data_IF_837773658016
#
_entry.id   IF_837773658016
#
_cell.length_a   1.000
_cell.length_b   1.000
_cell.length_c   1.000
_cell.angle_alpha   90.00
_cell.angle_beta   90.00
_cell.angle_gamma   90.00
#
_symmetry.space_group_name_H-M   'P 1'
#
loop_
_entity.id
_entity.type
_entity.pdbx_description
1 polymer ?
#
# COMPACT_ATOMS: atom_id res chain seq x y z
N UNK A 1 -4.72 -15.07 29.91
CA UNK A 1 -5.51 -13.48 29.80
C UNK A 1 -5.21 -12.67 29.83
N UNK A 2 -5.23 -12.04 28.41
CA UNK A 2 -4.57 -10.79 28.20
C UNK A 2 -5.61 -9.49 29.09
N UNK A 3 -5.35 -8.98 30.46
CA UNK A 3 -6.36 -8.35 30.89
C UNK A 3 -5.71 -6.75 29.79
N UNK A 4 -6.14 -6.46 28.40
CA UNK A 4 -6.82 -5.37 28.13
C UNK A 4 -7.13 -3.82 28.82
N UNK A 5 -6.14 -3.36 29.96
CA UNK A 5 -6.60 -2.17 30.47
C UNK A 5 -6.46 -1.14 29.96
N UNK A 6 -7.61 -1.21 29.66
CA UNK A 6 -8.13 0.50 28.83
C UNK A 6 -8.17 1.80 29.95
N UNK A 7 -7.37 2.80 29.23
CA UNK A 7 -6.66 3.81 29.74
C UNK A 7 -7.61 4.45 30.39
N UNK A 8 -7.18 4.75 31.54
CA UNK A 8 -8.23 5.99 32.72
C UNK A 8 -8.37 7.06 32.08
N UNK A 9 -9.84 7.58 32.56
CA UNK A 9 -10.00 8.80 32.41
C UNK A 9 -8.81 9.70 33.19
N UNK A 10 -8.17 9.21 34.63
CA UNK A 10 -7.18 9.80 34.92
C UNK A 10 -6.21 9.76 34.51
N UNK A 11 -5.44 8.61 33.29
CA UNK A 11 -4.59 8.71 32.20
C UNK A 11 -4.86 9.96 31.51
N UNK A 12 -5.48 10.12 30.80
CA UNK A 12 -6.52 11.08 29.69
C UNK A 12 -5.60 12.77 30.56
N UNK A 13 -6.29 12.84 31.95
CA UNK A 13 -6.19 13.99 32.47
C UNK A 13 -4.63 14.39 32.84
N UNK A 14 -3.59 13.32 32.89
CA UNK A 14 -2.65 13.38 33.26
C UNK A 14 -1.97 13.81 32.40
N UNK A 15 -2.04 12.97 30.93
CA UNK A 15 -1.85 13.45 29.69
C UNK A 15 -1.84 15.05 29.03
N UNK A 16 -3.31 15.31 29.44
CA UNK A 16 -3.84 16.62 28.71
C UNK A 16 -2.91 17.76 29.34
N UNK A 17 -3.00 17.62 30.85
CA UNK A 17 -2.19 18.17 31.83
C UNK A 17 -0.39 18.76 31.39
N UNK A 18 0.12 17.25 30.91
CA UNK A 18 1.56 17.44 30.38
C UNK A 18 1.58 18.12 29.25
N UNK A 19 0.94 17.56 27.99
CA UNK A 19 1.20 18.45 27.01
C UNK A 19 0.55 20.25 26.87
N UNK A 20 -0.37 20.09 28.02
CA UNK A 20 -0.90 21.74 28.41
C UNK A 20 0.31 22.73 28.87
N UNK A 21 1.45 22.01 29.96
CA UNK A 21 2.71 22.42 30.04
C UNK A 21 3.66 23.11 29.11
N UNK A 22 3.60 21.61 28.30
CA UNK A 22 4.65 21.48 26.97
C UNK A 22 4.27 22.54 26.16
N UNK A 23 3.00 22.73 25.59
CA UNK A 23 2.63 24.06 25.35
C UNK A 23 2.75 25.27 25.77
N UNK A 24 2.45 25.51 27.11
CA UNK A 24 2.40 26.48 27.43
C UNK A 24 4.12 26.99 27.62
N UNK A 25 4.81 26.36 27.67
CA UNK A 25 6.55 26.41 27.94
C UNK A 25 6.95 26.68 26.50
N UNK A 26 6.52 25.56 25.29
CA UNK A 26 6.88 26.15 23.97
C UNK A 26 6.20 27.50 23.81
N UNK A 27 5.07 27.73 23.61
CA UNK A 27 5.00 29.39 23.35
C UNK A 27 4.88 30.52 24.12
N UNK A 28 5.26 30.77 25.35
CA UNK A 28 5.59 31.64 26.38
C UNK A 28 6.56 31.79 26.28
N UNK A 29 7.42 30.60 26.75
CA UNK A 29 8.95 30.97 26.87
C UNK A 29 9.78 30.93 25.38
N UNK A 30 10.95 32.00 25.58
CA UNK A 30 11.77 32.17 24.24
C UNK A 30 12.35 30.87 23.79
N UNK A 31 12.84 30.29 25.44
CA UNK A 31 14.08 29.21 25.12
C UNK A 31 13.29 28.07 24.88
N UNK A 32 12.05 27.36 25.52
CA UNK A 32 11.18 27.03 24.69
C UNK A 32 10.78 26.83 22.88
N UNK A 33 10.56 28.04 22.68
CA UNK A 33 10.23 28.43 21.38
C UNK A 33 11.53 28.25 20.22
N UNK A 34 12.58 28.53 20.99
CA UNK A 34 14.10 28.13 20.33
C UNK A 34 14.17 27.00 20.69
N UNK A 35 13.57 25.70 21.47
CA UNK A 35 14.12 24.19 21.38
C UNK A 35 13.22 23.59 20.58
N UNK A 36 11.91 24.24 20.22
CA UNK A 36 11.29 23.43 19.17
C UNK A 36 11.52 23.79 17.72
N UNK A 37 12.01 25.47 17.45
CA UNK A 37 12.75 25.64 16.04
C UNK A 37 13.84 24.37 15.95
N UNK A 38 14.47 24.41 16.71
CA UNK A 38 16.08 23.58 16.55
C UNK A 38 15.94 21.94 16.95
N UNK A 39 15.23 21.18 17.80
CA UNK A 39 15.09 20.24 18.13
C UNK A 39 14.08 19.16 16.74
N UNK A 40 13.61 20.64 16.11
CA UNK A 40 12.33 19.60 15.38
C UNK A 40 12.10 20.40 14.15
N UNK A 41 11.56 19.75 13.42
CA UNK A 41 11.22 20.49 11.64
C UNK A 41 10.18 20.96 11.83
N UNK A 42 9.41 21.59 12.85
CA UNK A 42 8.23 21.79 12.58
C UNK A 42 7.71 23.49 13.31
N UNK A 43 7.37 24.53 12.62
CA UNK A 43 6.47 25.87 13.50
C UNK A 43 6.38 25.74 14.47
N UNK A 44 6.44 26.47 15.72
CA UNK A 44 5.19 26.53 16.48
C UNK A 44 3.83 26.32 16.50
N UNK A 45 3.36 26.61 15.60
CA UNK A 45 2.28 26.76 15.08
C UNK A 45 1.84 25.29 14.37
N UNK A 46 2.74 24.16 13.90
CA UNK A 46 2.74 23.18 13.51
C UNK A 46 3.02 22.59 14.95
N UNK A 47 3.48 23.22 15.66
CA UNK A 47 3.79 22.12 16.29
C UNK A 47 2.86 21.80 17.93
N UNK A 48 2.15 23.28 17.73
CA UNK A 48 0.55 23.76 18.19
C UNK A 48 -0.45 22.41 18.19
N UNK A 49 -0.57 22.54 17.04
CA UNK A 49 -1.07 21.54 16.34
C UNK A 49 -1.33 20.05 15.85
N UNK A 50 0.07 19.53 16.28
CA UNK A 50 0.80 18.44 16.69
C UNK A 50 0.24 18.14 18.35
N UNK A 51 0.35 18.68 19.01
CA UNK A 51 0.26 19.01 20.26
C UNK A 51 -1.48 18.75 20.77
N UNK A 52 -1.98 19.11 19.79
CA UNK A 52 -3.68 19.32 19.83
C UNK A 52 -4.16 18.03 19.38
N UNK A 53 -3.61 17.45 17.85
CA UNK A 53 -4.08 16.72 17.62
C UNK A 53 -3.96 14.65 18.07
N UNK A 54 -2.61 14.93 19.38
CA UNK A 54 -1.94 13.60 20.26
C UNK A 54 -3.41 13.85 21.63
N UNK A 55 -3.31 14.84 21.70
CA UNK A 55 -4.54 15.10 22.52
C UNK A 55 -5.96 14.73 22.49
N UNK A 56 -6.41 15.13 21.39
CA UNK A 56 -7.53 14.30 20.60
C UNK A 56 -7.22 13.03 20.37
N UNK A 57 -6.44 12.03 20.15
CA UNK A 57 -6.12 11.09 20.15
C UNK A 57 -6.05 10.52 20.75
N UNK A 58 -5.69 10.64 22.52
CA UNK A 58 -6.11 10.27 23.36
C UNK A 58 -7.59 10.26 24.46
N UNK A 59 -8.05 11.56 23.52
CA UNK A 59 -9.45 11.19 23.92
C UNK A 59 -10.09 10.43 23.48
N UNK A 60 -10.00 10.28 22.00
CA UNK A 60 -10.57 9.28 21.28
C UNK A 60 -10.07 8.39 21.74
N UNK A 61 -9.10 7.36 22.40
CA UNK A 61 -8.66 6.08 23.24
C UNK A 61 -9.03 6.08 24.21
N UNK A 62 -9.95 6.90 25.42
CA UNK A 62 -10.26 6.76 26.48
C UNK A 62 -11.99 6.94 26.48
N UNK A 63 -12.46 7.51 25.46
CA UNK A 63 -14.08 7.66 25.58
C UNK A 63 -14.57 6.51 24.41
N UNK A 64 -15.32 5.14 25.09
CA UNK A 64 -16.08 4.14 24.31
C UNK A 64 -16.63 5.04 23.36
N UNK A 65 -17.27 5.86 23.60
CA UNK A 65 -18.18 6.51 22.64
C UNK A 65 -17.58 7.27 21.49
N UNK A 66 -16.60 7.72 21.36
CA UNK A 66 -15.41 7.66 20.32
C UNK A 66 -14.70 6.48 19.15
N UNK A 67 -14.74 5.52 20.40
CA UNK A 67 -14.77 4.07 19.48
C UNK A 67 -15.95 3.88 18.47
N UNK A 68 -16.74 3.86 19.52
CA UNK A 68 -18.07 3.84 18.24
C UNK A 68 -18.31 4.78 17.23
N UNK A 69 -17.87 6.21 17.27
CA UNK A 69 -17.66 6.68 16.25
C UNK A 69 -17.11 6.62 15.34
N UNK A 70 -15.67 6.38 15.36
CA UNK A 70 -14.30 6.22 15.15
C UNK A 70 -14.66 4.37 13.84
N UNK A 71 -15.10 3.68 14.54
CA UNK A 71 -15.60 2.41 14.03
C UNK A 71 -16.77 2.79 12.82
N UNK A 72 -18.00 3.84 12.70
CA UNK A 72 -18.95 4.43 12.13
C UNK A 72 -18.62 5.04 11.18
N UNK A 73 -17.06 5.98 11.24
CA UNK A 73 -16.52 6.75 10.38
C UNK A 73 -15.83 5.47 9.30
N UNK A 74 -15.30 4.76 9.95
CA UNK A 74 -14.60 3.74 8.91
C UNK A 74 -15.41 2.84 8.56
N UNK A 75 -16.61 2.52 8.92
CA UNK A 75 -17.42 1.75 7.94
C UNK A 75 -18.64 2.45 7.56
N UNK A 76 -18.44 3.57 7.39
CA UNK A 76 -19.10 4.52 6.03
C UNK A 76 -18.16 4.94 5.31
N UNK A 77 -17.01 4.71 5.56
CA UNK A 77 -15.68 4.99 4.62
C UNK A 77 -15.68 3.83 3.90
N UNK A 78 -15.52 2.75 4.71
CA UNK A 78 -15.74 1.36 3.62
C UNK A 78 -16.61 1.53 2.75
N UNK A 79 -17.81 0.84 3.17
CA UNK A 79 -19.21 1.39 2.40
C UNK A 79 -19.26 2.41 1.33
N UNK A 80 -18.64 3.03 1.65
CA UNK A 80 -18.21 4.80 0.33
C UNK A 80 -17.78 4.05 -0.50
N UNK A 81 -16.38 3.83 0.02
CA UNK A 81 -15.54 2.83 -0.77
C UNK A 81 -15.64 1.69 -1.79
N UNK A 82 -15.86 0.73 -1.11
CA UNK A 82 -15.93 -0.90 -1.20
C UNK A 82 -17.97 -0.48 -2.39
N UNK A 83 -19.04 -0.18 -1.60
CA UNK A 83 -20.08 -0.39 -2.00
C UNK A 83 -20.68 0.63 -3.05
N UNK A 84 -19.98 1.95 -3.42
CA UNK A 84 -20.42 2.84 -4.04
C UNK A 84 -19.02 2.86 -5.28
N UNK A 85 -18.15 1.38 -5.33
CA UNK A 85 -17.05 1.54 -5.83
C UNK A 85 -16.20 2.16 -6.36
N UNK A 86 -16.21 3.41 -5.28
CA UNK A 86 -15.07 4.66 -5.06
C UNK A 86 -13.69 4.44 -5.56
N UNK A 87 -13.30 3.45 -5.11
CA UNK A 87 -12.18 2.56 -5.48
C UNK A 87 -11.53 2.89 -7.05
N UNK A 88 -13.11 1.97 -6.98
CA UNK A 88 -12.94 0.87 -8.90
C UNK A 88 -12.78 1.82 -9.61
N UNK A 89 -13.94 3.17 -8.99
CA UNK A 89 -13.79 4.40 -10.44
C UNK A 89 -13.03 5.42 -10.61
N UNK A 90 -12.82 5.76 -8.93
CA UNK A 90 -11.51 6.60 -8.85
C UNK A 90 -9.99 6.37 -9.11
N UNK A 91 -9.23 4.94 -9.01
CA UNK A 91 -8.48 4.61 -9.85
C UNK A 91 -8.09 4.27 -11.03
N UNK A 92 -9.36 4.34 -11.70
CA UNK A 92 -9.94 4.17 -13.25
C UNK A 92 -9.76 5.60 -13.49
N UNK A 93 -10.55 6.69 -13.00
CA UNK A 93 -10.51 8.04 -12.77
C UNK A 93 -9.18 9.11 -12.46
N UNK A 94 -8.30 8.43 -11.91
CA UNK A 94 -7.06 8.64 -11.12
C UNK A 94 -6.15 8.60 -13.15
N UNK A 95 -6.46 7.56 -13.48
CA UNK A 95 -5.90 7.13 -15.29
C UNK A 95 -6.58 8.13 -16.31
N UNK A 96 -7.93 8.49 -16.01
CA UNK A 96 -8.63 9.53 -16.43
C UNK A 96 -7.74 10.92 -17.40
N UNK A 97 -7.62 11.73 -15.94
CA UNK A 97 -7.07 13.38 -16.05
C UNK A 97 -5.36 12.94 -16.22
N UNK A 98 -5.18 12.26 -17.67
CA UNK A 98 -3.42 12.88 -18.40
C UNK A 98 -3.92 14.63 -18.31
N UNK A 99 -3.90 15.45 -17.16
CA UNK A 99 -3.09 16.33 -17.96
C UNK A 99 -1.64 16.23 -18.84
N UNK A 100 -1.55 16.37 -20.36
CA UNK A 100 -0.79 16.13 -20.66
C UNK A 100 1.10 17.29 -20.58
N UNK A 101 1.51 16.16 -19.05
CA UNK A 101 2.94 16.31 -18.98
C UNK A 101 3.16 15.49 -19.66
N UNK A 102 4.24 15.88 -20.64
CA UNK A 102 5.04 14.90 -21.66
C UNK A 102 6.41 14.69 -20.75
N UNK A 103 6.01 14.10 -20.01
CA UNK A 103 7.52 13.53 -18.94
C UNK A 103 7.51 11.73 -19.17
N UNK A 104 8.15 11.27 -20.11
CA UNK A 104 8.60 10.29 -20.83
C UNK A 104 7.92 8.66 -19.67
N UNK A 105 6.23 8.99 -20.85
CA UNK A 105 6.31 7.49 -21.33
C UNK A 105 7.43 5.70 -21.07
N UNK A 106 7.26 4.88 -20.00
CA UNK A 106 8.31 4.10 -19.98
C UNK A 106 8.32 3.23 -21.20
N UNK A 107 9.72 2.77 -21.84
CA UNK A 107 9.15 2.03 -22.92
C UNK A 107 8.72 0.69 -22.59
N UNK A 108 7.92 0.23 -23.05
CA UNK A 108 7.01 -1.13 -22.30
C UNK A 108 7.42 -2.39 -23.28
N UNK A 109 8.49 -2.76 -22.81
CA UNK A 109 8.80 -4.29 -23.18
C UNK A 109 8.39 -5.55 -23.08
N UNK A 110 7.40 -6.10 -24.37
CA UNK A 110 6.26 -7.35 -24.48
C UNK A 110 7.69 -8.55 -24.41
N UNK A 111 7.01 -9.61 -23.39
CA UNK A 111 8.08 -10.79 -23.30
C UNK A 111 7.12 -11.72 -23.56
N UNK A 112 7.47 -13.15 -24.20
CA UNK A 112 6.56 -14.05 -24.28
C UNK A 112 7.69 -15.05 -23.62
N UNK A 113 6.87 -16.38 -22.58
CA UNK A 113 7.42 -16.91 -21.97
C UNK A 113 6.65 -18.15 -22.02
N UNK A 114 7.42 -19.47 -22.21
CA UNK A 114 6.74 -20.58 -22.41
C UNK A 114 6.75 -21.25 -21.04
N UNK A 115 5.77 -21.49 -20.12
CA UNK A 115 6.87 -22.14 -19.02
C UNK A 115 6.30 -23.55 -18.86
N UNK A 116 6.70 -24.80 -18.39
CA UNK A 116 6.33 -26.28 -18.48
C UNK A 116 6.21 -26.42 -16.89
N UNK A 117 5.05 -27.21 -16.63
CA UNK A 117 5.18 -27.61 -14.94
C UNK A 117 6.15 -28.62 -14.62
N UNK A 118 6.88 -28.52 -13.78
CA UNK A 118 7.82 -29.54 -13.48
C UNK A 118 7.16 -30.76 -12.58
N UNK A 119 5.84 -30.66 -12.05
CA UNK A 119 5.08 -31.63 -11.49
C UNK A 119 3.85 -32.58 -12.10
N UNK A 120 3.70 -33.56 -12.23
CA UNK A 120 2.76 -34.04 -12.84
C UNK A 120 0.86 -33.73 -11.77
N UNK A 121 0.74 -32.48 -11.85
CA UNK A 121 -0.21 -32.04 -11.05
C UNK A 121 -1.55 -31.67 -11.90
N UNK A 122 -2.67 -31.36 -11.51
CA UNK A 122 -3.97 -31.10 -12.06
C UNK A 122 -3.94 -29.83 -13.16
N UNK A 123 -3.88 -29.55 -14.17
CA UNK A 123 -3.87 -28.65 -15.18
C UNK A 123 -4.74 -26.98 -14.53
N UNK A 124 -5.60 -27.44 -13.83
CA UNK A 124 -6.39 -26.69 -13.19
C UNK A 124 -5.41 -25.82 -12.09
N UNK A 125 -4.77 -26.56 -11.11
CA UNK A 125 -4.09 -26.39 -10.08
C UNK A 125 -2.69 -25.50 -10.95
N UNK A 126 -2.26 -26.11 -11.69
CA UNK A 126 -1.09 -25.30 -12.41
C UNK A 126 -1.12 -23.86 -13.59
N UNK A 127 -2.62 -23.91 -13.69
CA UNK A 127 -3.20 -22.41 -14.37
C UNK A 127 -2.96 -21.38 -13.01
N UNK A 128 -3.98 -21.85 -11.81
CA UNK A 128 -3.92 -20.96 -10.83
C UNK A 128 -2.67 -20.75 -9.90
N UNK A 129 -1.76 -21.67 -9.85
CA UNK A 129 -0.32 -21.33 -9.51
C UNK A 129 0.60 -20.48 -10.30
N UNK A 130 0.44 -20.78 -11.72
CA UNK A 130 1.08 -19.39 -12.79
C UNK A 130 0.56 -17.85 -12.18
N UNK A 131 -1.13 -18.20 -12.71
CA UNK A 131 -1.76 -16.43 -12.33
C UNK A 131 -1.49 -16.17 -10.66
N UNK A 132 -1.34 -16.69 -10.00
CA UNK A 132 -0.64 -16.51 -8.91
C UNK A 132 0.38 -15.78 -8.57
N UNK A 133 1.51 -16.85 -9.58
CA UNK A 133 2.80 -16.36 -9.84
C UNK A 133 2.96 -15.04 -9.86
N UNK A 134 2.51 -14.73 -11.52
CA UNK A 134 2.26 -13.62 -12.22
C UNK A 134 1.68 -12.38 -11.44
N UNK A 135 0.77 -12.44 -10.58
CA UNK A 135 -0.13 -11.43 -10.22
C UNK A 135 0.97 -10.66 -8.86
N UNK A 136 1.83 -11.78 -8.28
CA UNK A 136 2.44 -11.66 -7.13
C UNK A 136 3.72 -11.07 -7.71
N UNK A 137 4.29 -10.66 -9.01
CA UNK A 137 5.12 -9.67 -9.38
C UNK A 137 5.31 -8.47 -9.33
N UNK A 138 5.58 -7.43 -8.60
CA UNK A 138 5.41 -6.11 -8.79
C UNK A 138 5.92 -5.26 -9.73
N UNK A 139 6.45 -6.22 -11.15
CA UNK A 139 6.95 -4.74 -12.09
C UNK A 139 6.27 -5.91 -13.30
N UNK A 140 4.80 -6.59 -13.63
CA UNK A 140 3.73 -7.27 -14.25
C UNK A 140 3.23 -5.43 -14.61
N UNK A 141 2.74 -5.08 -15.80
CA UNK A 141 2.51 -4.56 -16.17
C UNK A 141 0.49 -4.57 -16.39
N UNK A 142 -0.27 -4.73 -15.45
CA UNK A 142 -1.59 -5.67 -15.31
C UNK A 142 -2.69 -5.58 -16.26
N UNK A 143 -2.42 -4.76 -17.72
CA UNK A 143 -3.29 -4.38 -18.37
C UNK A 143 -3.30 -5.62 -19.90
N UNK A 144 -2.39 -6.02 -19.68
CA UNK A 144 -2.23 -7.15 -21.10
C UNK A 144 -1.42 -8.61 -20.40
N UNK A 145 -1.73 -9.19 -19.55
CA UNK A 145 -1.20 -10.86 -19.10
C UNK A 145 -2.20 -11.59 -19.68
N UNK A 146 -1.82 -11.76 -20.68
CA UNK A 146 -2.36 -13.25 -22.02
C UNK A 146 -1.50 -14.62 -21.30
N UNK A 147 -2.18 -15.37 -20.22
CA UNK A 147 -2.05 -16.84 -19.65
C UNK A 147 -2.86 -17.61 -21.15
N UNK A 148 -2.01 -17.98 -21.44
CA UNK A 148 -2.76 -19.09 -23.33
C UNK A 148 -2.14 -20.57 -22.82
N UNK A 149 -3.11 -21.44 -22.64
CA UNK A 149 -2.75 -23.11 -22.08
C UNK A 149 -2.37 -23.89 -23.62
N UNK A 150 -1.68 -24.40 -24.13
CA UNK A 150 -1.46 -24.89 -24.83
C UNK A 150 -1.10 -26.38 -24.79
N UNK A 151 -1.57 -27.23 -25.20
CA UNK A 151 -1.31 -28.27 -24.46
C UNK A 151 -0.83 -29.00 -23.35
N UNK A 152 0.23 -29.31 -22.62
CA UNK A 152 0.98 -28.84 -21.54
C UNK A 152 1.52 -28.31 -20.84
N UNK A 153 1.93 -26.96 -22.02
CA UNK A 153 2.63 -26.01 -21.58
C UNK A 153 1.65 -24.48 -21.73
N UNK A 154 2.45 -23.44 -20.75
CA UNK A 154 1.53 -22.17 -20.59
C UNK A 154 2.18 -21.56 -21.34
N UNK A 155 1.73 -20.76 -22.14
CA UNK A 155 2.31 -19.49 -22.95
C UNK A 155 2.12 -18.31 -22.05
N UNK A 156 3.04 -17.58 -21.81
CA UNK A 156 2.87 -16.62 -20.80
C UNK A 156 3.03 -14.85 -21.59
N UNK A 157 2.53 -14.21 -22.10
CA UNK A 157 2.79 -12.92 -22.66
C UNK A 157 2.63 -11.82 -21.42
N UNK A 158 3.33 -11.38 -21.23
CA UNK A 158 3.91 -9.93 -20.37
C UNK A 158 4.17 -8.91 -20.60
N UNK A 159 3.65 -7.64 -20.13
CA UNK A 159 4.47 -6.33 -20.42
C UNK A 159 5.55 -6.17 -18.79
N UNK A 160 6.67 -5.84 -19.18
CA UNK A 160 7.61 -5.49 -18.23
C UNK A 160 8.24 -4.26 -18.15
N UNK A 161 8.56 -3.84 -17.25
CA UNK A 161 8.95 -2.36 -17.17
C UNK A 161 10.58 -1.87 -17.80
N UNK A 162 11.49 -3.25 -17.78
CA UNK A 162 12.24 -3.20 -18.35
C UNK A 162 12.67 -4.91 -18.82
N UNK A 163 13.60 -5.18 -19.53
CA UNK A 163 14.17 -6.40 -19.68
C UNK A 163 15.32 -6.74 -18.98
N UNK A 164 15.65 -6.37 -18.17
CA UNK A 164 16.68 -6.24 -16.85
C UNK A 164 16.31 -7.04 -16.14
N UNK A 165 14.74 -7.45 -15.95
CA UNK A 165 14.03 -7.87 -14.62
C UNK A 165 13.50 -9.69 -15.65
N UNK A 166 13.68 -9.77 -16.94
CA UNK A 166 13.49 -11.05 -17.54
C UNK A 166 14.09 -12.22 -16.24
N UNK A 167 15.17 -11.98 -16.29
CA UNK A 167 16.51 -12.73 -15.12
C UNK A 167 15.56 -13.31 -14.17
N UNK A 168 15.52 -12.29 -13.22
CA UNK A 168 14.53 -12.40 -11.87
C UNK A 168 12.93 -13.07 -12.33
N UNK A 169 12.10 -12.71 -12.92
CA UNK A 169 10.87 -13.30 -13.34
C UNK A 169 11.26 -14.94 -13.66
N UNK A 170 12.30 -14.83 -14.31
CA UNK A 170 12.09 -16.42 -14.91
C UNK A 170 12.77 -17.77 -13.54
N UNK A 171 13.71 -17.14 -12.92
CA UNK A 171 13.52 -17.60 -11.28
C UNK A 171 12.76 -17.64 -10.22
N UNK A 172 11.59 -16.41 -10.15
CA UNK A 172 10.83 -16.36 -9.86
C UNK A 172 9.81 -17.70 -10.06
N UNK A 173 9.47 -17.90 -11.45
CA UNK A 173 8.45 -18.54 -12.18
C UNK A 173 9.13 -20.03 -11.55
N UNK A 174 10.99 -20.39 -11.99
CA UNK A 174 11.36 -21.75 -12.04
C UNK A 174 10.95 -22.03 -10.28
N UNK A 175 11.48 -20.87 -9.61
CA UNK A 175 11.22 -21.33 -8.15
C UNK A 175 9.90 -21.64 -7.60
N UNK A 176 8.98 -21.24 -8.56
CA UNK A 176 7.34 -21.93 -8.30
C UNK A 176 7.19 -23.56 -9.01
N UNK A 177 8.00 -24.01 -9.84
CA UNK A 177 7.88 -25.15 -9.96
C UNK A 177 7.75 -24.82 -11.47
N UNK A 178 8.33 -24.41 -12.20
CA UNK A 178 7.74 -24.36 -13.59
C UNK A 178 9.13 -24.23 -14.21
N UNK A 179 9.60 -25.01 -15.19
CA UNK A 179 10.61 -24.63 -16.54
C UNK A 179 10.51 -23.78 -16.87
N UNK A 180 11.17 -22.42 -17.23
CA UNK A 180 10.88 -21.49 -18.16
C UNK A 180 11.80 -21.33 -19.32
N UNK A 181 11.39 -20.90 -20.41
CA UNK A 181 12.19 -20.79 -21.78
C UNK A 181 11.34 -19.36 -22.27
N UNK A 182 12.54 -18.62 -22.44
CA UNK A 182 12.56 -17.05 -22.94
C UNK A 182 12.41 -17.50 -24.57
N UNK A 183 10.82 -16.99 -25.05
CA UNK A 183 11.10 -16.73 -26.61
C UNK A 183 11.36 -15.12 -26.74
N UNK A 184 12.27 -15.18 -27.61
CA UNK A 184 12.70 -13.85 -28.32
C UNK A 184 11.89 -13.64 -28.91
N UNK A 185 10.98 -12.08 -28.92
CA UNK A 185 9.96 -11.75 -29.72
C UNK A 185 11.14 -10.73 -30.23
N UNK A 186 11.14 -10.51 -31.88
CA UNK A 186 11.76 -9.56 -32.67
C UNK A 186 11.22 -8.36 -32.19
N UNK A 187 12.42 -7.43 -32.33
CA UNK A 187 12.08 -5.65 -32.49
C UNK A 187 10.77 -5.39 -32.89
#
# INVERSE_FOLDING_TARGET
>A
MIEIKTMSWMSFLIIGLILGLVWLISNRTRIGRLLVERETPWSIDQWSRILLVILITALILVNPLFHLLTFGIFAILYYILVNKNFLNKNLMDLGGKKERINFLSPKKHMIKLVCKPTSDSSALDQKKAIDRCLFSFPLVTDNETLVLQEEDNFIVSLNITSEKYTASLIKYISNAGFSVQKIKTQQ
#
